data_IF_139332544387
#
_entry.id   IF_139332544387
#
_cell.length_a   1.000
_cell.length_b   1.000
_cell.length_c   1.000
_cell.angle_alpha   90.00
_cell.angle_beta   90.00
_cell.angle_gamma   90.00
#
_symmetry.space_group_name_H-M   'P 1'
#
loop_
_entity.id
_entity.type
_entity.pdbx_description
1 polymer ?
#
# COMPACT_ATOMS: atom_id res chain seq x y z
N UNK A 1 -39.76 30.07 -34.90
CA UNK A 1 -38.81 29.68 -34.86
C UNK A 1 -38.49 28.44 -34.33
N UNK A 2 -38.31 27.39 -34.90
CA UNK A 2 -39.41 25.72 -34.50
C UNK A 2 -37.93 25.06 -33.41
N UNK A 3 -38.37 24.74 -32.25
CA UNK A 3 -37.78 23.56 -31.38
C UNK A 3 -37.01 22.47 -32.19
N UNK A 4 -36.00 22.01 -31.09
CA UNK A 4 -35.07 20.86 -31.73
C UNK A 4 -36.14 19.69 -31.43
N UNK A 5 -36.54 18.41 -31.91
CA UNK A 5 -37.37 17.18 -31.62
C UNK A 5 -35.94 16.01 -30.56
N UNK A 6 -36.78 15.57 -30.07
CA UNK A 6 -36.01 14.87 -29.11
C UNK A 6 -36.30 13.31 -29.89
N UNK A 7 -34.88 12.55 -30.42
CA UNK A 7 -35.69 10.96 -31.13
C UNK A 7 -35.33 10.10 -29.48
N UNK A 8 -36.07 9.30 -29.65
CA UNK A 8 -36.06 8.36 -29.03
C UNK A 8 -35.90 6.82 -29.80
N UNK A 9 -35.08 5.97 -29.12
CA UNK A 9 -34.37 5.04 -29.42
C UNK A 9 -35.24 3.75 -29.18
N UNK A 10 -35.71 2.74 -29.80
CA UNK A 10 -36.43 1.90 -29.40
C UNK A 10 -35.63 0.12 -29.84
N UNK A 11 -35.53 -0.30 -29.04
CA UNK A 11 -34.56 -2.13 -29.37
C UNK A 11 -35.72 -2.99 -29.95
N UNK A 12 -35.33 -3.50 -31.25
CA UNK A 12 -35.35 -4.77 -31.81
C UNK A 12 -35.19 -6.12 -31.42
N UNK A 13 -36.43 -6.67 -30.60
CA UNK A 13 -36.13 -8.22 -30.88
C UNK A 13 -36.25 -9.15 -31.75
N UNK A 14 -35.06 -9.49 -31.56
CA UNK A 14 -35.10 -10.92 -32.67
C UNK A 14 -35.33 -12.03 -32.08
N UNK A 15 -36.60 -12.59 -32.87
CA UNK A 15 -36.59 -13.77 -32.55
C UNK A 15 -36.43 -15.19 -33.18
N UNK A 16 -35.66 -16.20 -33.51
CA UNK A 16 -35.45 -16.76 -34.31
C UNK A 16 -35.28 -18.58 -33.43
N UNK A 17 -35.97 -19.60 -33.39
CA UNK A 17 -36.22 -20.56 -33.22
C UNK A 17 -35.92 -21.45 -34.63
N UNK A 18 -35.19 -22.54 -34.60
CA UNK A 18 -35.39 -23.74 -35.11
C UNK A 18 -35.24 -25.43 -34.57
N UNK A 19 -35.55 -26.36 -34.70
CA UNK A 19 -36.07 -27.29 -34.02
C UNK A 19 -35.43 -28.74 -35.29
N UNK A 20 -34.73 -29.37 -34.58
CA UNK A 20 -34.73 -31.12 -34.57
C UNK A 20 -34.64 -32.01 -33.22
N UNK A 21 -34.63 -32.62 -32.64
CA UNK A 21 -35.14 -33.51 -33.13
C UNK A 21 -34.78 -34.91 -33.28
N UNK A 22 -34.72 -35.92 -32.28
CA UNK A 22 -34.32 -37.90 -32.73
C UNK A 22 -34.87 -38.29 -31.32
N UNK A 23 -35.62 -39.34 -30.79
CA UNK A 23 -35.79 -39.90 -29.91
C UNK A 23 -34.76 -41.22 -29.22
N UNK A 24 -35.13 -42.00 -28.08
CA UNK A 24 -35.11 -43.11 -27.85
C UNK A 24 -34.44 -43.58 -26.98
N UNK A 25 -34.70 -43.96 -25.71
CA UNK A 25 -33.83 -45.24 -24.91
C UNK A 25 -33.99 -45.27 -23.44
N UNK A 26 -34.87 -45.64 -23.08
CA UNK A 26 -35.97 -46.13 -21.76
C UNK A 26 -34.71 -47.35 -21.42
N UNK A 27 -34.48 -46.84 -19.93
CA UNK A 27 -34.76 -48.16 -19.00
C UNK A 27 -34.50 -48.40 -17.54
N UNK A 28 -35.56 -47.98 -16.31
CA UNK A 28 -35.06 -48.57 -15.08
C UNK A 28 -33.94 -48.61 -14.08
N UNK A 29 -34.23 -48.37 -12.89
CA UNK A 29 -34.40 -48.87 -11.27
C UNK A 29 -35.06 -47.53 -10.34
N UNK A 30 -36.04 -48.52 -10.00
CA UNK A 30 -37.01 -47.72 -9.11
C UNK A 30 -36.24 -47.78 -7.67
N UNK A 31 -36.95 -46.56 -7.18
CA UNK A 31 -36.81 -45.83 -5.45
C UNK A 31 -37.37 -47.41 -4.31
N UNK A 32 -36.57 -47.20 -3.58
CA UNK A 32 -37.26 -46.50 -1.86
C UNK A 32 -36.90 -47.18 -1.00
N UNK A 33 -37.17 -47.42 0.36
CA UNK A 33 -37.68 -46.56 1.61
C UNK A 33 -37.37 -46.72 2.81
N UNK A 34 -36.50 -45.60 2.99
CA UNK A 34 -37.65 -44.86 4.26
C UNK A 34 -37.15 -45.58 5.87
N UNK A 35 -37.35 -44.61 6.85
CA UNK A 35 -38.16 -44.56 8.24
C UNK A 35 -37.19 -43.29 9.16
N UNK A 36 -37.84 -42.22 8.90
CA UNK A 36 -38.79 -41.66 9.92
C UNK A 36 -38.46 -42.01 11.25
N UNK A 37 -38.09 -40.42 11.94
CA UNK A 37 -38.92 -39.64 12.47
C UNK A 37 -38.95 -39.95 13.96
N UNK A 38 -38.56 -38.83 14.90
CA UNK A 38 -39.15 -37.40 15.55
C UNK A 38 -38.96 -36.48 15.97
N UNK A 39 -38.62 -35.05 15.88
CA UNK A 39 -39.61 -34.51 17.00
C UNK A 39 -39.66 -34.56 18.51
N UNK A 40 -39.36 -33.42 19.28
CA UNK A 40 -40.08 -32.87 20.00
C UNK A 40 -39.66 -32.03 21.04
N UNK A 41 -40.06 -31.26 21.33
CA UNK A 41 -39.77 -29.40 21.80
C UNK A 41 -39.78 -29.52 23.59
N UNK A 42 -39.31 -28.53 23.91
CA UNK A 42 -39.45 -26.99 25.31
C UNK A 42 -38.77 -27.84 26.50
N UNK A 43 -38.37 -26.99 27.30
CA UNK A 43 -38.65 -26.28 28.64
C UNK A 43 -37.75 -27.34 29.59
N UNK A 44 -36.68 -26.32 30.51
CA UNK A 44 -37.29 -25.36 31.27
C UNK A 44 -35.48 -24.65 31.74
N UNK A 45 -35.54 -23.26 32.37
CA UNK A 45 -34.78 -22.86 33.03
C UNK A 45 -33.90 -23.18 33.65
N UNK A 46 -32.62 -21.89 33.97
CA UNK A 46 -31.79 -21.66 35.05
C UNK A 46 -30.76 -20.90 35.29
N UNK A 47 -30.66 -19.24 34.86
CA UNK A 47 -30.12 -18.46 35.94
C UNK A 47 -28.39 -17.69 35.45
N UNK A 48 -28.22 -17.12 35.31
CA UNK A 48 -26.81 -16.15 35.18
C UNK A 48 -25.93 -16.40 34.84
N UNK A 49 -24.38 -15.39 34.23
CA UNK A 49 -24.80 -13.99 34.50
C UNK A 49 -23.46 -13.36 33.83
N UNK A 50 -23.65 -12.03 33.55
CA UNK A 50 -22.37 -11.19 33.47
C UNK A 50 -20.56 -11.91 33.65
N UNK A 51 -19.76 -11.66 32.15
CA UNK A 51 -18.25 -11.54 32.59
C UNK A 51 -18.16 -11.01 31.25
N UNK A 52 -17.55 -10.05 31.40
CA UNK A 52 -16.31 -9.61 32.05
C UNK A 52 -14.90 -9.77 32.14
N UNK A 53 -13.97 -9.69 30.49
CA UNK A 53 -13.09 -10.81 30.54
C UNK A 53 -11.93 -8.94 30.92
N UNK A 54 -11.14 -9.47 31.96
CA UNK A 54 -10.24 -8.55 32.87
C UNK A 54 -8.62 -8.81 32.14
N UNK A 55 -8.08 -8.02 31.63
CA UNK A 55 -6.82 -7.83 31.80
C UNK A 55 -5.81 -8.69 32.55
N UNK A 56 -4.90 -9.65 31.97
CA UNK A 56 -4.09 -10.68 33.01
C UNK A 56 -3.36 -9.69 32.91
N UNK A 57 -2.72 -9.06 34.57
CA UNK A 57 -1.34 -9.35 35.10
C UNK A 57 -0.67 -10.03 34.72
N UNK A 58 0.07 -9.75 34.50
CA UNK A 58 1.93 -10.54 34.46
C UNK A 58 2.29 -10.59 36.12
N UNK A 59 2.65 -11.16 36.55
CA UNK A 59 2.86 -11.38 38.12
C UNK A 59 4.52 -11.87 38.20
N UNK A 60 5.09 -10.83 38.48
CA UNK A 60 6.89 -10.70 38.68
C UNK A 60 7.47 -12.11 39.50
N UNK A 61 7.52 -12.84 38.56
CA UNK A 61 8.44 -14.17 39.32
C UNK A 61 10.44 -13.84 39.37
N UNK A 62 11.05 -13.52 40.03
CA UNK A 62 12.35 -13.32 40.61
C UNK A 62 13.36 -14.21 40.19
N UNK A 63 14.26 -13.47 39.28
CA UNK A 63 15.38 -14.47 39.10
C UNK A 63 16.62 -13.35 39.65
N UNK A 64 17.28 -13.77 40.72
CA UNK A 64 18.78 -13.85 40.96
C UNK A 64 19.28 -14.94 39.61
N UNK A 65 20.32 -14.51 39.31
CA UNK A 65 21.78 -14.76 39.27
C UNK A 65 22.97 -14.02 38.36
N UNK A 66 24.14 -13.77 38.53
CA UNK A 66 25.29 -13.43 38.06
C UNK A 66 25.07 -13.13 37.09
N UNK A 67 25.39 -11.54 36.69
CA UNK A 67 26.75 -10.87 34.97
C UNK A 67 27.92 -11.32 35.38
N UNK A 68 28.22 -11.14 34.50
CA UNK A 68 29.84 -11.25 33.91
C UNK A 68 29.67 -9.82 33.67
N UNK A 69 31.15 -9.20 33.89
CA UNK A 69 31.25 -7.68 33.44
C UNK A 69 31.29 -7.09 32.11
N UNK A 70 30.79 -6.29 31.60
CA UNK A 70 31.23 -6.29 30.26
C UNK A 70 31.87 -4.59 30.18
N UNK A 71 32.99 -5.06 29.74
CA UNK A 71 34.24 -4.16 29.44
C UNK A 71 33.84 -2.55 28.55
N UNK A 72 34.06 -1.54 29.65
CA UNK A 72 33.56 -0.58 28.58
C UNK A 72 34.48 0.17 27.95
N UNK A 73 34.08 0.11 26.85
CA UNK A 73 35.04 0.91 25.36
C UNK A 73 34.23 1.37 24.51
N UNK A 74 34.17 2.62 24.98
CA UNK A 74 33.45 3.89 24.62
C UNK A 74 34.33 4.27 23.23
N UNK A 75 33.51 3.81 21.98
CA UNK A 75 34.36 4.84 20.41
C UNK A 75 32.74 5.27 19.90
N UNK A 76 32.63 6.62 20.53
CA UNK A 76 31.30 7.57 19.74
C UNK A 76 31.11 7.71 18.46
N UNK A 77 30.48 7.50 17.89
CA UNK A 77 30.26 8.04 16.33
C UNK A 77 31.40 9.31 16.15
N UNK A 78 32.19 8.62 15.24
CA UNK A 78 32.90 9.97 14.79
C UNK A 78 32.80 10.37 13.20
N UNK A 79 32.26 11.55 12.89
CA UNK A 79 31.60 11.89 11.91
C UNK A 79 31.99 11.54 10.61
N UNK A 80 31.60 10.27 10.10
CA UNK A 80 31.66 9.84 8.69
C UNK A 80 30.12 11.30 7.91
N UNK A 81 30.24 12.29 8.14
CA UNK A 81 30.04 12.99 7.08
C UNK A 81 30.91 12.61 5.58
N UNK A 82 30.60 11.54 5.04
CA UNK A 82 31.21 11.19 3.73
C UNK A 82 30.70 12.24 2.45
N UNK A 83 31.47 13.09 2.10
CA UNK A 83 30.68 14.06 0.84
C UNK A 83 29.95 12.88 -0.03
N UNK A 84 29.22 13.92 -0.31
CA UNK A 84 27.90 13.69 -1.02
C UNK A 84 28.59 13.41 -2.49
N UNK A 85 28.60 12.42 -3.17
CA UNK A 85 28.83 11.86 -4.53
C UNK A 85 27.87 12.77 -5.47
N UNK A 86 28.31 14.08 -5.93
CA UNK A 86 27.75 14.85 -6.91
C UNK A 86 28.28 14.24 -8.12
N UNK A 87 27.13 13.44 -8.58
CA UNK A 87 27.35 12.77 -10.33
C UNK A 87 27.86 13.94 -11.27
N UNK A 88 28.69 13.34 -12.29
CA UNK A 88 29.41 14.31 -13.04
C UNK A 88 27.59 14.26 -13.84
N UNK A 89 28.10 15.80 -14.21
CA UNK A 89 26.34 15.99 -15.04
C UNK A 89 25.44 14.93 -15.91
N UNK A 90 24.54 15.64 -16.09
CA UNK A 90 23.21 14.26 -17.19
C UNK A 90 24.24 13.81 -17.74
N UNK A 91 24.15 12.55 -17.78
CA UNK A 91 25.03 11.47 -19.28
C UNK A 91 24.55 12.27 -20.56
N UNK A 92 25.48 12.45 -21.39
CA UNK A 92 25.09 12.68 -22.52
C UNK A 92 24.50 11.08 -23.24
N UNK A 93 23.60 11.05 -23.81
CA UNK A 93 23.05 10.05 -24.30
C UNK A 93 23.83 9.10 -25.44
N UNK A 94 25.00 10.09 -25.89
CA UNK A 94 26.21 9.27 -26.80
C UNK A 94 26.38 7.90 -25.91
N UNK A 95 25.64 6.93 -26.54
CA UNK A 95 25.39 5.70 -26.19
C UNK A 95 27.48 5.50 -26.30
N UNK A 96 27.66 5.21 -24.88
CA UNK A 96 29.12 4.02 -25.63
C UNK A 96 28.87 3.12 -26.06
N UNK A 97 29.70 3.22 -27.15
CA UNK A 97 29.59 1.98 -28.21
C UNK A 97 30.52 0.76 -27.84
N UNK A 98 31.26 0.93 -26.35
CA UNK A 98 32.17 -0.05 -25.90
C UNK A 98 31.76 -0.23 -24.58
N UNK A 99 30.62 0.41 -23.95
CA UNK A 99 30.33 0.38 -22.42
C UNK A 99 29.59 -1.37 -22.33
N UNK A 100 29.97 -2.04 -21.54
CA UNK A 100 29.31 -3.28 -21.30
C UNK A 100 27.91 -2.63 -20.22
N UNK A 101 26.96 -2.97 -20.90
CA UNK A 101 25.23 -2.82 -20.38
C UNK A 101 25.88 -4.04 -19.55
N UNK A 102 25.97 -4.43 -18.16
CA UNK A 102 26.26 -5.08 -17.53
C UNK A 102 24.99 -5.17 -16.43
N UNK A 103 24.13 -4.55 -16.53
CA UNK A 103 23.51 -4.48 -15.30
C UNK A 103 22.02 -5.19 -15.88
N UNK A 104 21.82 -5.83 -14.78
CA UNK A 104 20.64 -7.05 -14.97
C UNK A 104 19.70 -6.95 -13.57
N UNK A 105 18.46 -7.05 -13.77
CA UNK A 105 17.22 -7.17 -12.64
C UNK A 105 17.09 -7.99 -12.76
N UNK A 106 16.81 -9.19 -11.90
CA UNK A 106 16.51 -10.54 -11.67
C UNK A 106 14.91 -10.65 -11.84
N UNK A 107 14.06 -9.45 -11.84
CA UNK A 107 12.92 -9.55 -11.62
C UNK A 107 12.24 -9.19 -13.50
N UNK A 108 13.15 -8.30 -14.01
CA UNK A 108 12.47 -8.06 -15.20
C UNK A 108 12.61 -6.21 -15.22
N UNK A 109 11.79 -5.88 -16.34
CA UNK A 109 11.46 -4.47 -16.84
C UNK A 109 9.95 -4.28 -16.25
N UNK A 110 9.42 -5.24 -15.67
CA UNK A 110 7.75 -4.76 -14.98
C UNK A 110 7.33 -5.56 -13.93
N UNK A 111 6.79 -4.99 -13.10
CA UNK A 111 6.93 -5.76 -11.57
C UNK A 111 5.61 -5.11 -11.14
N UNK A 112 4.52 -5.61 -10.13
CA UNK A 112 4.18 -4.90 -9.18
C UNK A 112 4.56 -3.96 -8.26
N UNK A 113 4.02 -2.84 -7.51
CA UNK A 113 4.47 -1.87 -7.02
C UNK A 113 4.68 -3.31 -5.47
N UNK A 114 5.91 -2.70 -4.61
CA UNK A 114 6.34 -3.11 -3.44
C UNK A 114 6.95 -4.18 -3.76
N UNK A 115 7.47 -4.56 -5.39
CA UNK A 115 8.22 -5.81 -5.22
C UNK A 115 9.94 -4.99 -4.93
N UNK A 116 10.44 -6.39 -4.16
CA UNK A 116 12.30 -5.98 -3.95
C UNK A 116 12.68 -6.30 -5.34
N UNK A 117 13.52 -5.60 -5.99
CA UNK A 117 14.22 -6.09 -7.25
C UNK A 117 15.57 -6.28 -6.72
N UNK A 118 16.11 -6.73 -7.18
CA UNK A 118 17.48 -8.01 -7.31
C UNK A 118 18.47 -7.32 -7.91
N UNK A 119 19.21 -5.92 -8.13
CA UNK A 119 20.30 -5.44 -9.10
C UNK A 119 21.38 -6.37 -9.21
N UNK A 120 22.30 -6.10 -10.21
CA UNK A 120 23.11 -6.77 -10.09
C UNK A 120 24.48 -6.10 -11.38
N UNK A 121 25.45 -5.61 -11.01
CA UNK A 121 27.04 -4.66 -11.48
C UNK A 121 27.61 -5.99 -12.09
N UNK A 122 28.71 -5.68 -12.72
CA UNK A 122 29.21 -6.69 -13.49
C UNK A 122 30.52 -6.56 -12.84
N UNK A 123 31.27 -7.42 -12.63
CA UNK A 123 32.40 -7.83 -11.81
C UNK A 123 33.51 -7.60 -12.47
N UNK A 124 33.20 -7.24 -14.30
CA UNK A 124 34.85 -7.27 -15.14
C UNK A 124 33.62 -6.38 -16.25
N UNK A 125 34.72 -5.17 -16.75
CA UNK A 125 34.69 -5.11 -18.06
C UNK A 125 34.36 -5.45 -19.53
N UNK A 126 34.39 -4.85 -20.30
CA UNK A 126 34.15 -5.74 -21.75
C UNK A 126 35.53 -6.48 -22.08
N UNK A 127 36.56 -5.21 -22.10
CA UNK A 127 38.00 -5.81 -21.89
C UNK A 127 38.59 -6.67 -20.88
N UNK A 128 37.75 -6.82 -19.49
CA UNK A 128 38.14 -7.87 -18.91
C UNK A 128 38.75 -7.49 -17.47
N UNK A 129 38.94 -6.04 -17.33
CA UNK A 129 39.28 -4.97 -16.34
C UNK A 129 38.62 -5.83 -14.71
N UNK A 130 39.34 -5.99 -13.67
CA UNK A 130 38.19 -6.09 -12.33
C UNK A 130 37.95 -4.90 -11.88
N UNK A 131 36.31 -4.93 -11.87
CA UNK A 131 35.79 -3.65 -11.14
C UNK A 131 36.18 -3.91 -9.70
N UNK A 132 36.39 -2.66 -9.07
CA UNK A 132 36.71 -2.84 -7.30
C UNK A 132 35.62 -2.05 -6.72
N UNK A 133 35.04 -1.47 -7.21
CA UNK A 133 34.01 0.11 -6.72
C UNK A 133 32.43 0.00 -7.58
N UNK A 134 31.48 -0.27 -6.93
CA UNK A 134 30.02 -0.05 -7.67
C UNK A 134 29.45 0.91 -6.98
N UNK A 135 28.54 2.21 -7.89
CA UNK A 135 27.67 3.05 -7.58
C UNK A 135 26.53 3.29 -7.51
N UNK A 136 25.41 2.83 -7.31
CA UNK A 136 24.32 2.95 -7.77
C UNK A 136 23.56 3.75 -7.29
N UNK A 137 22.89 4.77 -8.59
CA UNK A 137 21.73 5.88 -8.19
C UNK A 137 20.69 5.91 -8.29
N UNK A 138 19.31 5.88 -8.31
CA UNK A 138 18.34 5.61 -8.79
C UNK A 138 17.50 6.82 -8.96
N UNK A 139 17.06 7.68 -10.42
CA UNK A 139 15.70 7.96 -10.45
C UNK A 139 14.58 7.60 -9.95
N UNK A 140 13.68 7.51 -8.83
CA UNK A 140 12.64 7.40 -8.79
C UNK A 140 11.50 7.94 -8.89
N UNK A 141 9.87 7.59 -8.69
CA UNK A 141 8.98 8.27 -8.66
C UNK A 141 8.35 9.24 -7.93
N UNK A 142 8.14 10.12 -7.03
CA UNK A 142 8.40 11.60 -6.25
C UNK A 142 7.27 10.47 -5.44
N UNK A 143 7.63 10.67 -3.99
CA UNK A 143 6.84 10.13 -2.74
C UNK A 143 7.81 8.70 -2.53
N UNK A 144 8.83 8.32 -3.43
CA UNK A 144 9.38 7.21 -3.01
C UNK A 144 10.26 7.23 -1.82
N UNK A 145 10.30 6.68 -0.55
CA UNK A 145 11.54 7.12 -0.24
C UNK A 145 12.47 5.89 0.23
N UNK A 146 12.66 4.82 -0.79
CA UNK A 146 13.36 3.45 -0.31
C UNK A 146 14.60 3.61 -0.56
N UNK A 147 15.22 2.85 -0.09
CA UNK A 147 17.00 3.21 -0.01
C UNK A 147 17.47 1.66 -0.74
N UNK A 148 18.62 1.76 -1.17
CA UNK A 148 19.68 0.34 -1.79
C UNK A 148 20.07 -0.73 -0.58
N UNK A 149 19.35 -1.79 0.04
CA UNK A 149 19.73 -2.52 0.69
C UNK A 149 21.34 -3.62 0.05
N UNK A 150 22.22 -4.30 0.75
CA UNK A 150 22.64 -3.29 2.11
C UNK A 150 23.05 -1.83 2.00
N UNK A 151 23.52 -1.77 0.44
CA UNK A 151 24.55 -0.35 0.25
C UNK A 151 23.77 0.02 -1.18
N UNK A 152 24.24 1.27 -2.12
CA UNK A 152 24.44 1.82 -3.13
C UNK A 152 25.85 1.71 -3.53
N UNK A 153 26.81 1.04 -2.84
CA UNK A 153 27.75 0.22 -3.14
C UNK A 153 28.00 -1.50 -3.17
N UNK A 154 27.23 -1.79 -3.05
CA UNK A 154 27.00 -3.26 -3.14
C UNK A 154 27.54 -3.48 -4.98
N UNK A 155 27.63 -4.54 -5.19
CA UNK A 155 27.81 -5.25 -6.58
C UNK A 155 26.51 -5.74 -6.90
N UNK A 156 25.51 -6.28 -5.64
CA UNK A 156 24.00 -7.01 -5.93
C UNK A 156 23.10 -6.15 -4.80
N UNK A 157 23.01 -5.29 -5.03
CA UNK A 157 22.01 -4.33 -4.14
C UNK A 157 20.79 -4.70 -4.26
N UNK A 158 19.42 -5.31 -3.36
CA UNK A 158 18.56 -4.75 -3.55
C UNK A 158 17.74 -3.60 -3.51
N UNK A 159 16.32 -2.97 -4.19
CA UNK A 159 15.99 -1.69 -4.01
C UNK A 159 14.44 -2.35 -3.98
N UNK A 160 13.68 -1.72 -3.52
CA UNK A 160 11.91 -1.69 -2.94
C UNK A 160 11.65 -0.93 -4.15
N UNK A 161 10.73 -1.12 -4.59
CA UNK A 161 9.78 -0.49 -5.91
C UNK A 161 8.67 0.42 -5.03
N UNK A 162 8.56 0.71 -3.95
CA UNK A 162 7.36 1.13 -2.96
C UNK A 162 6.55 1.58 -3.47
N UNK A 163 6.65 2.55 -4.47
CA UNK A 163 5.62 3.56 -5.24
C UNK A 163 5.52 3.25 -6.97
N UNK A 164 4.37 3.31 -7.44
CA UNK A 164 3.86 3.37 -8.46
C UNK A 164 4.73 3.98 -9.55
N UNK A 165 5.43 3.42 -10.92
CA UNK A 165 6.09 4.51 -11.75
C UNK A 165 7.12 3.62 -11.69
N UNK A 166 7.59 4.21 -12.92
CA UNK A 166 9.52 4.57 -13.67
C UNK A 166 10.20 4.43 -12.50
N UNK A 167 11.33 3.68 -12.38
CA UNK A 167 12.91 3.59 -11.42
C UNK A 167 13.60 3.10 -12.62
N UNK A 168 14.58 4.51 -12.87
CA UNK A 168 16.04 4.35 -13.24
C UNK A 168 17.23 3.95 -12.46
N UNK A 169 17.52 2.92 -12.12
CA UNK A 169 18.64 2.44 -12.27
C UNK A 169 19.94 2.76 -13.20
N UNK A 170 20.89 3.66 -12.43
CA UNK A 170 21.86 4.23 -13.16
C UNK A 170 23.21 3.65 -12.58
N UNK A 171 24.48 2.51 -12.92
CA UNK A 171 25.59 2.39 -12.50
C UNK A 171 26.68 3.08 -12.48
N UNK A 172 27.34 3.84 -11.90
CA UNK A 172 28.87 3.41 -11.98
C UNK A 172 29.90 2.47 -11.49
N UNK A 173 30.87 2.47 -12.01
CA UNK A 173 31.95 1.25 -11.55
C UNK A 173 33.31 1.91 -11.86
N UNK A 174 34.21 1.41 -10.81
CA UNK A 174 35.27 2.06 -10.50
C UNK A 174 36.63 0.58 -11.07
N UNK A 175 37.23 0.78 -12.00
CA UNK A 175 38.12 -0.25 -12.37
C UNK A 175 39.44 -0.65 -11.26
N UNK A 176 40.01 -1.89 -11.23
CA UNK A 176 41.75 -2.08 -10.23
C UNK A 176 42.50 -1.71 -11.22
N UNK A 177 43.42 -0.44 -10.62
CA UNK A 177 44.58 0.08 -11.53
C UNK A 177 45.07 1.33 -10.60
N UNK A 178 45.85 2.14 -11.24
CA UNK A 178 46.28 3.48 -11.45
C UNK A 178 45.04 4.34 -12.46
N UNK A 179 44.65 5.62 -11.29
CA UNK A 179 44.32 6.73 -11.58
C UNK A 179 42.56 6.27 -11.29
N UNK A 180 41.66 5.42 -10.63
CA UNK A 180 40.40 4.80 -10.11
C UNK A 180 39.44 5.76 -10.58
N UNK A 181 38.95 6.26 -11.73
CA UNK A 181 38.09 6.99 -11.80
C UNK A 181 36.93 6.38 -12.24
N UNK A 182 35.61 6.76 -11.39
CA UNK A 182 34.39 6.33 -12.10
C UNK A 182 34.09 6.50 -13.30
N UNK A 183 33.18 4.99 -14.00
CA UNK A 183 33.00 5.26 -15.24
C UNK A 183 31.72 4.66 -15.33
N UNK A 184 30.31 5.22 -16.38
CA UNK A 184 29.19 4.98 -16.39
C UNK A 184 29.06 3.46 -16.72
N UNK A 185 28.63 2.43 -16.47
CA UNK A 185 28.12 0.95 -16.44
C UNK A 185 26.76 0.87 -17.66
N UNK A 186 25.82 2.41 -17.18
CA UNK A 186 24.36 2.17 -18.24
C UNK A 186 23.03 2.83 -17.17
N UNK A 187 22.44 2.34 -17.47
CA UNK A 187 21.28 2.80 -17.10
C UNK A 187 20.07 1.28 -17.60
N UNK A 188 19.19 0.72 -16.35
CA UNK A 188 17.81 -0.03 -16.45
C UNK A 188 16.46 0.61 -15.80
N UNK A 189 16.05 0.36 -16.21
CA UNK A 189 14.24 0.95 -16.21
C UNK A 189 13.49 -0.23 -15.89
N UNK A 190 12.97 -0.11 -14.52
CA UNK A 190 11.66 -1.10 -14.13
C UNK A 190 11.07 0.07 -14.06
N UNK A 191 9.43 -0.68 -14.93
CA UNK A 191 7.92 0.13 -14.12
C UNK A 191 7.67 -0.30 -13.01
N UNK A 192 7.19 -0.04 -12.07
CA UNK A 192 6.01 -0.43 -11.21
C UNK A 192 4.86 -0.44 -10.93
N UNK A 193 3.82 -1.30 -11.53
CA UNK A 193 2.75 -1.26 -12.10
C UNK A 193 1.33 -1.73 -10.41
N UNK A 194 0.45 -1.08 -10.69
CA UNK A 194 -0.98 -1.41 -9.34
C UNK A 194 -0.57 -2.58 -9.35
N UNK A 195 -0.69 -3.54 -10.33
CA UNK A 195 -1.26 -5.20 -10.53
C UNK A 195 -2.57 -5.55 -10.87
N UNK A 196 -3.85 -4.63 -9.89
CA UNK A 196 -4.74 -4.44 -9.40
C UNK A 196 -5.99 -4.07 -10.14
N UNK A 197 -6.81 -4.10 -10.17
CA UNK A 197 -8.05 -4.10 -10.31
C UNK A 197 -8.46 -2.30 -9.38
N UNK A 198 -8.42 -2.23 -8.03
CA UNK A 198 -8.29 -0.70 -7.85
C UNK A 198 -6.82 -0.75 -6.64
N UNK A 199 -6.08 -0.17 -6.93
CA UNK A 199 -5.33 0.50 -6.46
C UNK A 199 -5.04 1.73 -5.65
N UNK A 200 -4.78 1.71 -4.18
CA UNK A 200 -4.89 3.18 -3.55
C UNK A 200 -3.42 3.51 -2.79
N UNK A 201 -2.79 4.37 -3.27
CA UNK A 201 -1.61 4.69 -1.99
C UNK A 201 -1.29 6.18 -1.85
N UNK A 202 -1.08 6.07 -1.02
CA UNK A 202 -1.20 7.33 0.36
C UNK A 202 0.69 7.48 0.49
N UNK A 203 1.26 8.41 0.44
CA UNK A 203 2.67 9.26 0.95
C UNK A 203 2.92 10.47 1.01
N UNK A 204 3.77 10.81 2.57
CA UNK A 204 3.37 11.71 2.98
C UNK A 204 4.99 12.37 2.82
N UNK A 205 5.03 13.90 3.03
CA UNK A 205 6.00 14.49 4.02
C UNK A 205 5.77 15.53 4.77
N UNK A 206 6.51 15.24 5.86
CA UNK A 206 6.77 15.73 7.54
C UNK A 206 7.93 17.03 7.53
N UNK A 207 7.56 18.36 7.20
CA UNK A 207 8.81 18.77 7.11
C UNK A 207 9.37 18.99 8.38
N UNK A 208 8.94 18.75 9.46
CA UNK A 208 9.17 18.51 10.63
C UNK A 208 10.55 17.24 11.50
N UNK A 209 10.26 16.29 10.10
CA UNK A 209 11.41 15.14 10.16
C UNK A 209 12.49 15.71 9.42
N UNK A 210 13.90 15.24 10.16
CA UNK A 210 14.81 15.36 9.56
C UNK A 210 15.48 14.33 8.35
N UNK A 211 14.89 13.21 8.46
CA UNK A 211 15.21 12.00 8.04
C UNK A 211 14.04 10.82 7.85
N UNK A 212 13.14 11.19 7.11
CA UNK A 212 12.13 9.94 6.47
C UNK A 212 12.26 8.95 5.59
N UNK A 213 13.34 8.67 6.15
CA UNK A 213 13.73 7.47 5.85
C UNK A 213 14.64 6.20 6.97
N UNK A 214 14.37 6.54 8.38
CA UNK A 214 14.52 6.18 9.08
C UNK A 214 13.28 5.36 9.89
N UNK A 215 12.98 3.92 10.44
CA UNK A 215 11.95 3.47 10.96
C UNK A 215 12.26 2.69 12.18
N UNK A 216 11.09 2.62 12.72
CA UNK A 216 10.80 1.91 14.42
C UNK A 216 10.74 2.83 15.29
N UNK A 217 11.14 3.25 16.62
CA UNK A 217 11.17 3.45 17.64
C UNK A 217 12.83 4.24 18.30
N UNK A 218 12.23 5.34 18.82
CA UNK A 218 13.60 5.65 19.44
C UNK A 218 13.58 4.91 20.82
N UNK A 219 15.02 5.02 21.56
CA UNK A 219 14.98 4.35 22.53
C UNK A 219 14.14 5.00 24.03
N UNK A 220 13.38 5.56 23.63
CA UNK A 220 12.01 5.77 24.59
C UNK A 220 10.83 5.69 24.30
N UNK A 221 10.84 4.84 22.95
CA UNK A 221 9.62 4.25 23.13
C UNK A 221 9.15 5.22 21.60
N UNK A 222 9.50 6.27 21.07
CA UNK A 222 8.46 7.64 20.98
C UNK A 222 8.85 7.00 18.96
N UNK A 223 7.91 6.78 18.42
CA UNK A 223 8.52 6.77 16.87
C UNK A 223 9.20 7.81 16.59
N UNK A 224 9.88 7.62 15.36
CA UNK A 224 11.10 8.01 14.74
C UNK A 224 10.72 8.96 13.42
N UNK A 225 8.98 8.79 12.96
CA UNK A 225 8.01 9.77 12.20
C UNK A 225 6.78 10.03 12.54
N UNK A 226 6.00 10.96 11.64
CA UNK A 226 4.43 11.07 11.75
C UNK A 226 3.88 9.43 11.52
N UNK A 227 2.82 9.15 12.10
CA UNK A 227 2.19 8.10 11.45
C UNK A 227 0.52 8.50 10.60
N UNK A 228 0.24 8.31 9.48
CA UNK A 228 -0.67 8.70 8.26
C UNK A 228 -1.48 7.58 7.70
N UNK A 229 -2.42 7.34 8.28
CA UNK A 229 -3.25 6.09 7.75
C UNK A 229 -3.92 6.13 6.82
N UNK A 230 -3.91 5.05 6.00
CA UNK A 230 -5.03 5.21 4.60
C UNK A 230 -6.38 4.23 5.16
N UNK A 231 -6.89 4.47 4.76
CA UNK A 231 -8.63 4.06 4.90
C UNK A 231 -9.35 3.83 3.75
N UNK A 232 -9.90 2.23 3.53
CA UNK A 232 -10.70 2.27 2.02
C UNK A 232 -12.06 1.37 2.53
N UNK A 233 -12.94 1.90 2.81
CA UNK A 233 -14.25 1.43 3.24
C UNK A 233 -15.24 1.51 2.12
N UNK A 234 -16.53 0.05 2.00
CA UNK A 234 -17.29 -0.41 1.40
C UNK A 234 -18.55 0.60 1.87
N UNK A 235 -18.98 2.05 1.33
CA UNK A 235 -19.93 3.08 1.51
C UNK A 235 -21.24 2.55 1.95
N UNK A 236 -22.01 1.68 1.09
CA UNK A 236 -22.49 0.84 1.35
C UNK A 236 -23.06 -0.01 2.89
N UNK A 237 -22.20 -0.39 3.39
CA UNK A 237 -22.13 -0.68 4.68
C UNK A 237 -21.71 -0.91 6.00
N UNK A 238 -20.45 0.36 5.81
CA UNK A 238 -19.67 0.86 6.83
C UNK A 238 -20.30 1.73 7.70
N UNK A 239 -20.03 1.43 9.04
CA UNK A 239 -21.14 2.26 9.92
C UNK A 239 -20.74 2.14 11.33
N UNK A 240 -19.09 2.88 11.46
CA UNK A 240 -18.55 3.33 12.34
C UNK A 240 -19.11 4.20 13.33
N UNK A 241 -18.39 5.17 14.66
CA UNK A 241 -18.64 5.73 15.34
C UNK A 241 -18.95 7.14 14.49
N UNK A 242 -19.74 7.87 14.95
CA UNK A 242 -19.71 9.07 14.79
C UNK A 242 -18.56 9.96 15.52
N UNK A 243 -17.81 10.23 15.31
CA UNK A 243 -16.68 10.46 15.63
C UNK A 243 -16.36 12.41 14.97
N UNK A 244 -16.89 12.48 14.19
CA UNK A 244 -17.35 14.05 13.72
C UNK A 244 -18.07 14.68 14.65
N UNK A 245 -19.15 14.10 15.61
CA UNK A 245 -20.56 13.98 16.09
C UNK A 245 -21.31 15.05 15.46
N UNK A 246 -21.60 14.75 14.08
CA UNK A 246 -22.49 15.80 13.28
C UNK A 246 -23.71 14.64 13.65
N UNK A 247 -23.95 13.71 14.35
CA UNK A 247 -25.51 13.30 14.04
C UNK A 247 -25.82 11.49 12.96
N UNK A 248 -24.74 11.51 12.52
CA UNK A 248 -24.48 10.22 11.37
C UNK A 248 -23.72 9.71 11.35
N UNK A 249 -23.98 8.10 11.53
CA UNK A 249 -22.48 7.35 11.59
C UNK A 249 -21.44 7.47 10.79
N UNK A 250 -20.30 7.47 10.79
CA UNK A 250 -19.35 7.64 10.12
C UNK A 250 -18.95 6.63 9.47
N UNK A 251 -18.25 5.90 8.13
CA UNK A 251 -17.92 4.75 7.22
C UNK A 251 -16.40 4.51 7.87
N UNK A 252 -15.65 5.54 9.10
CA UNK A 252 -14.11 4.97 9.13
C UNK A 252 -14.36 4.14 10.32
N UNK A 253 -13.07 3.19 10.54
CA UNK A 253 -12.76 3.05 11.97
C UNK A 253 -13.84 1.50 11.96
N UNK A 254 -14.85 1.31 10.77
CA UNK A 254 -15.50 0.11 11.10
C UNK A 254 -14.89 -1.59 10.99
N UNK A 255 -15.12 -2.33 12.13
CA UNK A 255 -14.53 -3.37 12.24
C UNK A 255 -14.70 -4.33 11.28
N UNK A 256 -15.38 -4.24 10.38
CA UNK A 256 -15.72 -5.31 9.09
C UNK A 256 -15.32 -4.56 8.31
N UNK A 257 -16.17 -3.34 8.00
CA UNK A 257 -16.19 -2.80 6.34
C UNK A 257 -14.73 -1.56 6.11
N UNK A 258 -14.57 -1.48 6.77
CA UNK A 258 -13.39 -0.85 6.79
C UNK A 258 -11.59 -1.07 7.06
N UNK A 259 -10.59 -0.92 5.56
CA UNK A 259 -9.32 -1.65 5.65
C UNK A 259 -8.65 -0.27 6.48
N UNK A 260 -7.44 -0.62 6.97
CA UNK A 260 -6.68 0.08 7.39
C UNK A 260 -6.06 -0.75 8.94
N UNK A 261 -4.99 0.22 9.31
CA UNK A 261 -3.86 -0.59 10.37
C UNK A 261 -4.47 -1.29 11.13
N UNK A 262 -5.39 -0.88 11.77
CA UNK A 262 -5.80 -2.29 12.70
C UNK A 262 -6.89 -3.13 12.37
N UNK A 263 -7.25 -3.52 10.89
CA UNK A 263 -8.40 -4.16 9.97
C UNK A 263 -7.81 -4.23 8.84
N UNK A 264 -6.36 -4.66 8.24
CA UNK A 264 -5.46 -4.80 7.14
C UNK A 264 -6.33 -5.51 6.50
N UNK A 265 -6.77 -6.92 6.47
CA UNK A 265 -7.54 -7.29 5.81
C UNK A 265 -9.07 -8.07 5.84
N UNK A 266 -9.56 -6.97 6.12
CA UNK A 266 -11.40 -7.57 6.31
C UNK A 266 -11.87 -8.07 5.22
N UNK A 267 -12.46 -9.09 5.74
CA UNK A 267 -13.65 -9.98 4.69
C UNK A 267 -15.09 -8.97 4.39
N UNK A 268 -15.20 -8.55 3.28
CA UNK A 268 -16.07 -7.83 2.62
C UNK A 268 -17.16 -8.94 2.00
N UNK A 269 -16.37 -9.91 1.69
CA UNK A 269 -16.76 -10.48 0.37
C UNK A 269 -17.68 -12.36 0.97
N UNK A 270 -18.33 -12.90 -0.12
CA UNK A 270 -18.47 -14.12 -0.17
C UNK A 270 -17.13 -15.30 -0.12
N UNK A 271 -17.70 -16.55 0.52
CA UNK A 271 -16.25 -17.36 0.95
C UNK A 271 -15.36 -17.35 -0.27
N UNK A 272 -15.84 -17.21 -1.65
CA UNK A 272 -15.42 -17.58 -2.90
C UNK A 272 -15.19 -17.03 -3.58
N UNK A 273 -14.86 -15.25 -3.33
CA UNK A 273 -14.70 -14.37 -4.63
C UNK A 273 -13.57 -13.66 -3.55
N UNK A 274 -12.41 -13.51 -4.68
CA UNK A 274 -11.40 -12.57 -3.98
C UNK A 274 -11.30 -10.74 -3.86
N UNK A 275 -12.16 -10.59 -3.56
CA UNK A 275 -13.10 -9.35 -3.29
C UNK A 275 -12.61 -8.38 -1.87
N UNK A 276 -11.89 -8.89 -1.26
CA UNK A 276 -11.54 -8.00 0.32
C UNK A 276 -10.45 -7.23 0.40
N UNK A 277 -10.44 -6.19 0.39
CA UNK A 277 -9.51 -5.27 0.19
C UNK A 277 -7.86 -6.07 1.14
N UNK A 278 -7.01 -5.91 0.92
CA UNK A 278 -5.39 -5.84 1.70
C UNK A 278 -4.78 -4.34 2.05
N UNK A 279 -4.32 -4.28 2.98
CA UNK A 279 -3.43 -2.55 3.29
C UNK A 279 -2.37 -3.77 3.21
N UNK A 280 -1.33 -3.53 2.34
CA UNK A 280 -0.21 -4.22 1.90
C UNK A 280 0.81 -3.83 2.12
N UNK A 281 1.11 -2.80 2.07
CA UNK A 281 1.74 -2.00 3.25
C UNK A 281 1.53 -0.65 3.79
N UNK A 282 1.89 -1.10 5.70
CA UNK A 282 1.66 0.18 6.47
C UNK A 282 2.81 0.62 7.13
N UNK A 283 2.81 1.83 6.76
CA UNK A 283 4.00 2.66 7.60
C UNK A 283 3.82 3.64 8.60
N UNK A 284 4.20 3.01 10.04
CA UNK A 284 3.99 3.89 11.04
C UNK A 284 4.57 4.77 11.38
N UNK A 285 5.94 5.30 10.46
CA UNK A 285 6.72 6.25 11.48
C UNK A 285 7.70 6.70 10.82
N UNK A 286 7.31 6.50 9.41
CA UNK A 286 8.53 7.28 7.62
C UNK A 286 7.06 8.21 6.78
N UNK A 287 7.53 8.52 5.85
CA UNK A 287 6.88 9.34 4.46
C UNK A 287 5.95 8.51 3.67
N UNK A 288 5.51 6.86 4.45
CA UNK A 288 5.05 6.02 3.37
C UNK A 288 5.77 5.28 2.79
N UNK A 289 5.12 4.16 1.36
CA UNK A 289 3.58 4.32 1.12
C UNK A 289 3.05 3.47 1.99
N UNK A 290 1.88 4.20 1.98
CA UNK A 290 0.68 2.79 2.40
C UNK A 290 -0.06 2.31 1.17
N UNK A 291 -0.85 1.26 1.22
CA UNK A 291 -1.28 0.63 -0.42
C UNK A 291 -2.13 -0.08 0.46
N UNK A 292 -2.88 0.02 0.10
CA UNK A 292 -4.43 -0.96 -0.12
C UNK A 292 -4.48 -1.19 -1.68
N UNK A 293 -5.08 -2.52 -1.88
CA UNK A 293 -5.28 -2.98 -3.37
C UNK A 293 -6.99 -3.57 -2.85
N UNK A 294 -7.53 -3.42 -4.33
CA UNK A 294 -8.47 -4.56 -4.02
C UNK A 294 -9.45 -4.94 -5.65
N UNK A 295 -9.60 -6.36 -5.34
CA UNK A 295 -10.02 -7.14 -6.63
C UNK A 295 -11.03 -7.42 -6.63
N UNK A 296 -12.07 -6.46 -6.85
CA UNK A 296 -13.67 -5.95 -6.82
C UNK A 296 -14.74 -7.13 -7.41
N UNK A 297 -15.18 -8.17 -6.85
CA UNK A 297 -15.85 -9.22 -8.07
C UNK A 297 -16.66 -8.68 -8.91
N UNK A 298 -16.64 -9.72 -10.40
CA UNK A 298 -16.67 -9.18 -11.48
C UNK A 298 -18.47 -9.26 -11.19
N UNK A 299 -19.03 -8.07 -11.28
CA UNK A 299 -20.49 -7.51 -11.74
C UNK A 299 -20.91 -7.08 -10.11
N UNK A 300 -20.30 -6.86 -9.51
CA UNK A 300 -20.73 -6.30 -8.14
C UNK A 300 -20.82 -4.23 -8.81
N UNK A 301 -21.71 -4.51 -7.64
CA UNK A 301 -22.03 -2.46 -8.09
C UNK A 301 -21.56 -1.85 -6.88
N UNK A 302 -20.65 -1.58 -6.34
CA UNK A 302 -19.74 -1.16 -5.17
C UNK A 302 -19.72 0.36 -5.19
N UNK A 303 -19.29 1.30 -3.92
CA UNK A 303 -18.85 2.43 -3.84
C UNK A 303 -18.26 2.19 -2.88
N UNK A 304 -16.48 2.68 -3.22
CA UNK A 304 -15.51 2.59 -1.92
C UNK A 304 -15.56 3.99 -1.44
N UNK A 305 -15.46 4.15 -0.22
CA UNK A 305 -14.74 5.38 0.47
C UNK A 305 -13.24 5.07 0.45
N UNK A 306 -12.60 6.87 -0.04
CA UNK A 306 -11.00 6.49 0.28
C UNK A 306 -10.91 8.19 1.22
N UNK A 307 -10.22 7.79 2.33
CA UNK A 307 -9.75 8.11 3.99
C UNK A 307 -8.49 8.01 3.85
N UNK A 308 -7.98 8.86 4.61
CA UNK A 308 -6.45 9.43 5.44
C UNK A 308 -6.80 9.87 6.80
N UNK A 309 -6.58 9.06 7.80
CA UNK A 309 -6.35 9.85 9.07
C UNK A 309 -5.19 9.78 9.19
N UNK A 310 -4.68 11.45 9.86
CA UNK A 310 -3.64 11.74 10.65
C UNK A 310 -3.72 10.95 12.13
N UNK A 311 -2.90 10.12 12.17
CA UNK A 311 -3.24 9.28 14.00
C UNK A 311 -2.22 9.85 14.89
N UNK A 312 -1.02 10.15 14.50
CA UNK A 312 -0.07 11.05 15.46
C UNK A 312 0.61 11.41 14.97
N UNK A 313 1.29 12.67 15.31
CA UNK A 313 2.52 13.55 14.62
C UNK A 313 3.95 13.09 15.49
N UNK A 314 3.71 12.67 16.70
CA UNK A 314 4.71 12.73 17.21
C UNK A 314 5.29 13.21 17.76
N UNK A 315 4.96 14.71 17.78
CA UNK A 315 5.80 15.93 17.79
C UNK A 315 6.50 16.53 16.93
N UNK A 316 6.52 15.76 15.26
CA UNK A 316 6.86 16.05 13.90
C UNK A 316 6.26 16.98 13.39
N UNK A 317 4.21 17.52 14.17
CA UNK A 317 3.74 18.71 13.16
C UNK A 317 2.71 18.33 12.11
N UNK A 318 2.76 19.47 11.54
CA UNK A 318 1.99 19.23 9.83
C UNK A 318 2.52 17.71 9.06
N UNK A 319 1.47 17.20 8.64
CA UNK A 319 2.07 15.87 7.41
C UNK A 319 1.40 16.49 6.00
N UNK A 320 2.20 16.35 4.74
CA UNK A 320 1.66 16.74 4.02
C UNK A 320 1.38 15.54 2.77
N UNK A 321 0.09 14.81 2.83
CA UNK A 321 -0.69 14.04 2.51
C UNK A 321 -0.82 14.10 0.99
N UNK A 322 -0.24 12.62 0.10
CA UNK A 322 -0.21 13.12 -1.61
C UNK A 322 -1.39 11.30 -1.55
N UNK A 323 -2.51 11.32 -1.94
CA UNK A 323 -2.87 9.99 -2.48
C UNK A 323 -2.94 9.97 -3.97
N UNK A 324 -2.96 8.90 -4.36
CA UNK A 324 -3.17 8.09 -5.84
C UNK A 324 -4.17 6.99 -5.67
N UNK A 325 -5.01 7.30 -6.98
CA UNK A 325 -5.98 6.22 -7.14
C UNK A 325 -5.39 5.88 -8.38
N UNK A 326 -5.64 4.39 -8.35
CA UNK A 326 -5.15 3.56 -10.08
C UNK A 326 -6.44 2.54 -10.14
N UNK A 327 -6.56 2.85 -11.52
CA UNK A 327 -7.78 1.70 -12.07
C UNK A 327 -7.05 1.06 -13.11
N UNK A 328 -6.73 -0.68 -13.15
CA UNK A 328 -6.39 -1.50 -13.54
C UNK A 328 -5.06 -0.90 -14.39
N UNK A 329 -3.90 -0.19 -13.78
CA UNK A 329 -3.20 0.39 -13.88
C UNK A 329 -2.80 1.80 -14.23
N UNK A 330 -4.31 2.42 -14.51
CA UNK A 330 -4.31 3.97 -15.03
C UNK A 330 -4.42 4.61 -13.92
N UNK A 331 -3.14 5.74 -13.64
CA UNK A 331 -4.02 6.70 -12.62
C UNK A 331 -5.00 7.44 -13.44
N UNK A 332 -6.07 7.27 -11.82
CA UNK A 332 -7.63 8.34 -12.09
C UNK A 332 -7.82 8.98 -12.01
N UNK A 333 -7.04 9.55 -10.14
CA UNK A 333 -6.93 10.77 -9.39
C UNK A 333 -5.64 10.41 -8.75
N UNK A 334 -5.30 11.63 -8.40
CA UNK A 334 -4.22 12.46 -7.91
C UNK A 334 -4.34 13.33 -7.01
N UNK A 335 -4.12 13.48 -5.59
CA UNK A 335 -4.33 15.43 -4.85
C UNK A 335 -3.09 14.98 -4.29
N UNK A 336 -2.58 16.09 -3.91
CA UNK A 336 -1.08 16.32 -3.44
C UNK A 336 -0.99 17.19 -2.41
N UNK A 337 -0.29 17.08 -1.62
CA UNK A 337 0.31 18.24 -0.35
C UNK A 337 -0.71 18.54 0.01
N UNK A 338 -1.72 18.15 0.62
CA UNK A 338 -3.01 18.05 1.47
C UNK A 338 -2.32 18.07 3.00
N UNK A 339 -2.22 19.27 3.19
CA UNK A 339 -1.63 19.47 4.75
C UNK A 339 -2.51 19.13 6.04
N UNK A 340 -2.42 18.42 6.68
CA UNK A 340 -3.17 17.23 7.92
C UNK A 340 -2.44 17.87 9.07
N UNK A 341 -3.08 17.87 10.00
CA UNK A 341 -2.58 18.55 11.07
C UNK A 341 -3.06 16.90 12.08
N UNK A 342 -2.54 17.13 13.50
CA UNK A 342 -3.04 15.57 14.34
C UNK A 342 -4.60 15.14 14.63
N UNK A 343 -4.70 14.33 14.25
CA UNK A 343 -6.14 13.77 14.16
C UNK A 343 -6.92 14.18 13.49
N UNK A 344 -6.44 14.98 12.39
CA UNK A 344 -7.18 15.07 10.99
C UNK A 344 -7.74 13.84 10.02
N UNK A 345 -9.09 13.78 9.95
CA UNK A 345 -9.36 13.09 9.01
C UNK A 345 -9.98 13.50 7.65
N UNK A 346 -8.94 13.31 6.75
CA UNK A 346 -9.33 13.50 5.19
C UNK A 346 -10.39 12.82 4.18
N UNK A 347 -11.07 12.93 3.96
CA UNK A 347 -12.14 12.55 2.85
C UNK A 347 -11.89 12.52 1.81
N UNK A 348 -11.66 11.44 1.16
CA UNK A 348 -10.77 11.62 -0.07
C UNK A 348 -11.65 12.02 -1.09
N UNK A 349 -12.10 10.96 -1.54
CA UNK A 349 -12.78 10.52 -2.79
C UNK A 349 -13.95 9.08 -2.58
N UNK A 350 -14.88 9.52 -3.45
CA UNK A 350 -15.14 7.71 -3.97
C UNK A 350 -15.21 7.37 -4.99
N UNK A 351 -14.86 5.80 -5.00
CA UNK A 351 -14.39 5.58 -6.57
C UNK A 351 -16.02 4.36 -6.74
N UNK A 352 -16.58 4.93 -7.66
CA UNK A 352 -17.72 3.82 -8.20
C UNK A 352 -17.11 2.36 -9.22
N UNK A 353 -17.67 1.38 -8.46
CA UNK A 353 -17.51 0.36 -9.01
C UNK A 353 -18.72 -0.81 -10.12
N UNK A 354 -18.42 -0.69 -11.29
CA UNK A 354 -16.95 -1.00 -12.14
C UNK A 354 -16.80 -0.04 -13.06
N UNK A 355 -17.81 1.18 -13.06
CA UNK A 355 -17.36 2.00 -13.77
C UNK A 355 -15.80 2.61 -13.71
N UNK A 356 -15.03 2.39 -12.65
CA UNK A 356 -14.15 3.19 -12.33
C UNK A 356 -13.81 4.92 -12.19
N UNK A 357 -15.19 4.77 -12.02
CA UNK A 357 -15.42 7.12 -11.92
C UNK A 357 -15.31 7.03 -10.67
N UNK A 358 -14.02 8.41 -10.30
CA UNK A 358 -13.93 9.17 -9.31
C UNK A 358 -14.37 9.87 -9.29
N UNK A 359 -15.30 10.66 -7.91
CA UNK A 359 -15.64 11.70 -7.32
C UNK A 359 -15.04 11.92 -6.24
N UNK A 360 -13.92 12.84 -6.40
CA UNK A 360 -13.72 13.69 -5.20
C UNK A 360 -13.91 14.36 -4.33
N UNK A 361 -13.97 14.90 -2.52
CA UNK A 361 -14.56 15.58 -1.80
C UNK A 361 -14.07 16.52 -1.63
N UNK A 362 -14.95 17.23 -1.41
CA UNK A 362 -14.71 18.76 -1.03
C UNK A 362 -15.46 19.20 -0.31
N UNK A 363 -15.01 20.37 0.66
CA UNK A 363 -15.63 21.02 1.43
C UNK A 363 -16.62 21.76 0.80
N UNK A 364 -17.72 22.80 1.57
CA UNK A 364 -18.46 23.56 0.58
C UNK A 364 -17.78 24.70 -0.27
N UNK A 365 -17.00 25.22 0.54
CA UNK A 365 -16.15 26.68 -0.46
C UNK A 365 -15.08 26.00 -1.72
N UNK A 366 -14.88 24.26 -1.62
CA UNK A 366 -14.19 23.84 -2.53
C UNK A 366 -12.73 23.47 -2.14
N UNK A 367 -12.22 23.35 -0.95
CA UNK A 367 -11.35 22.94 -0.05
C UNK A 367 -11.54 21.40 0.02
N UNK A 368 -10.19 20.76 0.23
CA UNK A 368 -10.11 19.57 0.73
C UNK A 368 -11.41 19.29 1.92
N UNK A 369 -11.97 17.99 1.68
CA UNK A 369 -13.42 18.13 3.36
C UNK A 369 -12.55 17.09 4.13
N UNK A 370 -11.67 18.40 5.04
CA UNK A 370 -11.26 17.35 6.17
C UNK A 370 -11.95 17.77 7.46
N UNK A 371 -11.49 16.99 8.42
CA UNK A 371 -12.76 16.93 9.97
C UNK A 371 -11.72 16.88 10.64
N UNK A 372 -11.53 17.87 11.54
CA UNK A 372 -10.86 18.05 12.55
C UNK A 372 -11.06 17.83 13.85
N UNK A 373 -10.26 17.02 14.70
CA UNK A 373 -10.05 16.35 16.23
C UNK A 373 -11.18 14.83 15.81
N UNK A 374 -10.76 14.38 14.77
CA UNK A 374 -11.25 12.98 14.51
C UNK A 374 -10.42 12.07 15.35
N UNK A 375 -11.00 11.69 16.75
CA UNK A 375 -10.69 11.16 17.74
C UNK A 375 -11.72 10.53 18.68
N UNK A 376 -11.19 9.32 18.90
CA UNK A 376 -12.11 8.27 20.03
C UNK A 376 -11.40 8.08 21.15
N UNK A 377 -11.78 8.45 22.34
CA UNK A 377 -11.08 8.05 23.55
C UNK A 377 -11.28 6.51 23.63
N UNK A 378 -11.81 5.31 22.93
CA UNK A 378 -11.63 4.34 23.01
C UNK A 378 -10.71 3.30 22.27
N UNK A 379 -9.75 4.26 21.38
CA UNK A 379 -8.86 3.85 20.69
C UNK A 379 -7.64 4.16 20.86
N UNK A 380 -7.47 5.67 22.14
CA UNK A 380 -6.18 6.12 22.75
C UNK A 380 -5.82 5.30 24.09
N UNK A 381 -4.73 4.69 23.05
CA UNK A 381 -3.93 3.99 24.36
C UNK A 381 -2.93 4.63 24.30
#
# INVERSE_FOLDING_TARGET
MRAPTLLLLIPLLAAGGCLAGSEGGTADAAASVDTASTLDAADTHGGGTQGSDTAQSIDTAQVEDTAPAADTDTVGPGPDAGGGFVPPGPVDESVCTDCTAGISVTEGHTVGVLTRVHLIGPATTADGATIVDWQWVVDAPTGSVSLFAPSARAQRPTFELNVVGRYRFTLWVTEAGEGRIPKSAGAYDVDAVAGDALLVELTWHTPGDGDESDEGFNAFGESVGSDVDLHVNLSRFANGFDLDQNGVPDGWFDDRWDCFWSNPHPNWGAETLDDDPGLDRDDTDGAGPEVTRISPGDGTVETYEIGVHYWDDWGFGEALATVRIYVFDELVAEVTDVRLVNHDMWEVASVAWPSGEVTLHAAEDGTQRIRHDYWDLLFGL
#
